data_IF_745101232244
#
_entry.id   IF_745101232244
#
_cell.length_a   1.000
_cell.length_b   1.000
_cell.length_c   1.000
_cell.angle_alpha   90.00
_cell.angle_beta   90.00
_cell.angle_gamma   90.00
#
_symmetry.space_group_name_H-M   'P 1'
#
loop_
_entity.id
_entity.type
_entity.pdbx_description
1 polymer ?
#
# COMPACT_ATOMS: atom_id res chain seq x y z
N UNK A 1 -6.23 -19.86 3.17
CA UNK A 1 -5.07 -19.68 3.68
C UNK A 1 -4.70 -18.19 3.52
N UNK A 2 -4.06 -17.50 5.21
CA UNK A 2 -3.76 -16.26 5.36
C UNK A 2 -2.74 -16.07 4.56
N UNK A 3 -2.63 -14.87 4.00
CA UNK A 3 -1.55 -14.52 3.34
C UNK A 3 -1.11 -13.15 4.46
N UNK A 4 0.16 -12.77 4.13
CA UNK A 4 0.57 -11.05 4.63
C UNK A 4 1.15 -10.21 3.63
N UNK A 5 0.45 -9.21 3.59
CA UNK A 5 1.46 -7.79 2.43
C UNK A 5 1.99 -7.61 3.52
N UNK A 6 3.54 -7.20 3.28
CA UNK A 6 3.84 -6.34 4.30
C UNK A 6 4.45 -5.46 2.90
N UNK A 7 4.93 -4.28 3.34
CA UNK A 7 6.23 -3.32 2.24
C UNK A 7 6.37 -2.09 3.14
N UNK A 8 7.48 -1.74 2.11
CA UNK A 8 8.43 -0.02 3.40
C UNK A 8 8.20 0.83 2.19
N UNK A 9 7.75 1.76 3.08
CA UNK A 9 8.13 2.79 2.68
C UNK A 9 9.09 3.85 3.05
N UNK A 10 9.30 4.70 2.35
CA UNK A 10 10.72 5.77 2.64
C UNK A 10 10.57 7.23 2.32
N UNK A 11 11.49 7.91 2.89
CA UNK A 11 11.02 9.35 2.86
C UNK A 11 9.82 9.60 3.21
N UNK A 12 9.74 11.17 2.82
CA UNK A 12 8.21 11.68 3.13
C UNK A 12 6.83 10.97 2.74
N UNK A 13 5.74 11.03 3.02
CA UNK A 13 4.77 10.37 2.96
C UNK A 13 3.36 11.11 3.18
N UNK A 14 2.37 11.12 2.37
CA UNK A 14 1.35 11.94 2.04
C UNK A 14 0.47 11.20 2.71
N UNK A 15 -1.13 11.90 3.68
CA UNK A 15 -2.16 11.00 4.32
C UNK A 15 -2.23 9.94 2.97
N UNK A 16 -2.59 8.52 2.96
CA UNK A 16 -2.88 7.90 2.22
C UNK A 16 -3.13 6.47 2.06
N UNK A 17 -3.41 5.92 1.35
CA UNK A 17 -3.96 4.53 1.57
C UNK A 17 -3.14 3.50 0.11
N UNK A 18 -2.93 2.49 0.29
CA UNK A 18 -2.04 1.83 -0.59
C UNK A 18 -3.39 0.29 -0.49
N UNK A 19 -4.49 0.34 -1.40
CA UNK A 19 -5.48 -0.50 -1.47
C UNK A 19 -4.81 -1.62 -2.66
N UNK A 20 -4.81 -3.04 -2.16
CA UNK A 20 -4.50 -4.34 -2.45
C UNK A 20 -5.43 -4.90 -3.24
N UNK A 21 -5.88 -5.16 -4.33
CA UNK A 21 -6.52 -5.53 -4.97
C UNK A 21 -6.14 -7.07 -5.89
N UNK A 22 -7.01 -8.04 -6.21
CA UNK A 22 -6.76 -9.09 -7.03
C UNK A 22 -7.18 -8.88 -8.07
N UNK A 23 -6.92 -9.48 -9.38
CA UNK A 23 -7.54 -9.36 -10.74
C UNK A 23 -7.68 -7.83 -11.42
N UNK A 24 -8.27 -6.82 -10.46
CA UNK A 24 -8.67 -5.94 -11.21
C UNK A 24 -8.42 -5.28 -10.22
N UNK A 25 -7.96 -3.73 -10.26
CA UNK A 25 -8.37 -2.45 -9.52
C UNK A 25 -9.39 -2.15 -9.15
N UNK A 26 -10.85 -2.77 -9.74
CA UNK A 26 -11.69 -2.34 -9.42
C UNK A 26 -13.26 -3.46 -8.55
N UNK A 27 -12.94 -4.25 -9.08
CA UNK A 27 -13.47 -6.00 -8.66
C UNK A 27 -13.39 -6.29 -7.30
N UNK A 28 -12.29 -6.64 -6.70
CA UNK A 28 -11.79 -7.04 -5.60
C UNK A 28 -10.75 -6.63 -4.41
N UNK A 29 -11.06 -5.61 -3.95
CA UNK A 29 -10.23 -5.53 -2.89
C UNK A 29 -10.01 -6.37 -1.67
N UNK A 30 -8.65 -6.37 -2.01
CA UNK A 30 -8.07 -7.30 -0.14
C UNK A 30 -7.79 -7.09 0.88
N UNK A 31 -7.25 -5.36 0.59
CA UNK A 31 -7.23 -4.97 2.27
C UNK A 31 -6.90 -3.52 1.73
N UNK A 32 -6.78 -2.83 2.88
CA UNK A 32 -5.68 -1.41 2.98
C UNK A 32 -4.91 -1.66 4.10
N UNK A 33 -3.80 -0.80 3.52
CA UNK A 33 -2.38 -0.01 4.09
C UNK A 33 -3.21 1.17 4.54
N UNK A 34 -3.19 1.53 5.41
CA UNK A 34 -2.49 3.06 5.99
C UNK A 34 -1.69 3.85 5.86
N UNK A 35 -1.34 4.60 5.16
CA UNK A 35 0.26 5.20 5.24
C UNK A 35 0.23 6.67 5.62
N UNK A 36 0.28 6.87 7.04
CA UNK A 36 0.39 8.21 7.37
C UNK A 36 1.44 9.26 7.08
N UNK A 37 1.04 10.84 7.24
CA UNK A 37 1.96 11.59 7.15
C UNK A 37 2.99 11.32 7.75
N UNK A 38 4.44 11.66 7.32
CA UNK A 38 5.75 11.44 7.50
C UNK A 38 6.40 12.47 6.58
N UNK A 39 7.54 12.75 7.46
CA UNK A 39 8.31 13.96 6.87
C UNK A 39 10.15 13.96 7.53
N UNK A 40 10.64 13.23 7.03
CA UNK A 40 11.95 12.78 7.48
C UNK A 40 12.52 11.84 6.08
N UNK A 41 13.25 12.74 5.32
CA UNK A 41 14.22 12.46 4.12
C UNK A 41 14.34 10.82 4.37
N UNK A 42 15.11 10.33 5.30
CA UNK A 42 15.91 9.15 5.38
C UNK A 42 15.09 7.85 6.37
N UNK A 43 13.58 7.90 6.78
CA UNK A 43 13.41 7.64 7.21
C UNK A 43 12.73 6.79 6.40
N UNK A 44 12.44 5.30 7.37
CA UNK A 44 11.72 4.84 6.67
C UNK A 44 10.37 3.54 7.26
N UNK A 45 9.00 3.20 6.88
CA UNK A 45 8.38 3.02 7.18
C UNK A 45 7.58 1.41 6.95
N UNK A 46 7.58 0.37 8.20
CA UNK A 46 6.80 -1.13 7.50
C UNK A 46 5.61 -0.62 8.00
N UNK A 47 4.92 -1.47 6.45
CA UNK A 47 3.02 -1.61 6.55
C UNK A 47 2.90 -2.89 6.53
N UNK A 48 1.87 -3.56 7.26
CA UNK A 48 1.32 -5.10 7.05
C UNK A 48 -0.05 -4.82 7.01
N UNK A 49 -0.57 -5.66 6.17
CA UNK A 49 -2.01 -6.12 5.94
C UNK A 49 -1.88 -7.72 5.85
N UNK A 50 -2.90 -8.49 6.62
CA UNK A 50 -3.17 -10.04 6.18
C UNK A 50 -4.69 -10.13 6.12
N UNK A 51 -4.23 -11.10 4.60
CA UNK A 51 -6.10 -11.40 4.05
C UNK A 51 -5.82 -12.93 3.56
N UNK A 52 -7.10 -13.21 3.63
CA UNK A 52 -7.70 -14.72 3.17
C UNK A 52 -7.41 -14.91 1.51
N UNK A 53 -6.37 -15.11 1.30
CA UNK A 53 -6.64 -15.26 -0.60
C UNK A 53 -5.84 -16.79 -0.96
N UNK A 54 -6.39 -17.13 -1.75
CA UNK A 54 -5.62 -18.98 -2.30
C UNK A 54 -5.50 -18.89 -4.17
N UNK A 55 -4.95 -19.57 -4.79
CA UNK A 55 -4.46 -19.21 -6.14
C UNK A 55 -3.29 -18.30 -6.90
N UNK A 56 -3.18 -18.28 -7.86
CA UNK A 56 -2.53 -17.55 -8.56
C UNK A 56 -3.66 -16.19 -8.91
N UNK A 57 -3.15 -15.13 -8.94
CA UNK A 57 -3.71 -13.64 -9.17
C UNK A 57 -3.22 -12.72 -9.38
N UNK A 58 -3.01 -11.95 -10.31
CA UNK A 58 -2.46 -10.63 -10.22
C UNK A 58 -3.00 -9.73 -9.23
N UNK A 59 -1.86 -8.57 -8.72
CA UNK A 59 -1.76 -8.21 -7.67
C UNK A 59 -2.05 -6.50 -8.17
N UNK A 60 -2.93 -5.75 -7.53
CA UNK A 60 -2.79 -4.43 -7.94
C UNK A 60 -2.44 -3.19 -6.91
N UNK A 61 -2.02 -3.00 -6.51
CA UNK A 61 -1.47 -1.56 -5.47
C UNK A 61 -2.41 -0.24 -6.24
N UNK A 62 -3.12 -0.10 -5.65
CA UNK A 62 -3.79 1.16 -6.02
C UNK A 62 -3.73 2.10 -4.46
N UNK A 63 -2.91 3.69 -5.15
CA UNK A 63 -2.36 4.50 -4.30
C UNK A 63 -3.33 5.34 -4.12
N UNK A 64 -4.20 5.46 -3.36
CA UNK A 64 -5.02 7.16 -3.51
C UNK A 64 -4.52 7.35 -1.91
N UNK A 65 -5.05 8.91 -2.51
CA UNK A 65 -5.02 10.02 -1.19
C UNK A 65 -6.08 10.53 -0.31
N UNK A 66 -6.02 10.37 1.01
CA UNK A 66 -7.34 10.34 1.75
C UNK A 66 -7.69 11.97 1.70
N UNK A 67 -7.44 12.60 1.33
CA UNK A 67 -7.61 13.98 1.27
C UNK A 67 -7.45 14.26 0.05
N UNK A 68 -8.47 15.66 -0.44
CA UNK A 68 -8.09 16.29 -1.54
C UNK A 68 -6.90 16.90 -2.05
N UNK A 69 -5.53 16.21 -1.88
CA UNK A 69 -4.41 16.75 -1.58
C UNK A 69 -3.61 17.54 -2.91
N UNK A 70 -2.89 18.63 -3.08
CA UNK A 70 -2.22 19.44 -4.38
C UNK A 70 -1.74 17.35 -5.67
N UNK A 71 -2.69 17.77 -6.38
CA UNK A 71 -1.93 16.60 -7.61
C UNK A 71 -0.16 16.68 -7.87
N UNK A 72 0.27 17.60 -7.46
CA UNK A 72 1.18 17.77 -7.73
C UNK A 72 2.45 17.16 -6.62
N UNK A 73 1.56 16.57 -5.75
CA UNK A 73 2.57 16.04 -4.61
C UNK A 73 2.38 14.43 -5.06
N UNK A 74 3.76 13.88 -4.36
CA UNK A 74 4.05 12.21 -4.49
C UNK A 74 3.58 11.73 -3.04
N UNK A 75 2.44 11.04 -3.16
CA UNK A 75 1.84 10.65 -2.32
C UNK A 75 3.16 9.46 -1.53
N UNK A 76 3.64 8.78 -1.74
CA UNK A 76 4.68 7.81 -1.08
C UNK A 76 6.17 7.36 -2.15
N UNK A 77 6.74 6.82 -1.56
CA UNK A 77 7.84 6.43 -2.26
C UNK A 77 7.63 5.12 -1.46
N UNK A 78 7.33 3.82 -3.03
CA UNK A 78 7.58 2.50 -2.46
C UNK A 78 8.92 1.77 -2.64
N UNK A 79 9.35 1.23 -1.57
CA UNK A 79 11.11 0.74 -1.60
C UNK A 79 10.82 -0.45 -2.32
N UNK A 80 9.70 -1.83 -1.47
CA UNK A 80 9.68 -2.74 -1.33
C UNK A 80 8.36 -3.34 -1.17
N UNK A 81 7.73 -4.59 -1.67
CA UNK A 81 7.01 -5.12 -0.95
C UNK A 81 6.63 -6.66 -1.24
N UNK A 82 6.32 -7.22 -0.43
CA UNK A 82 6.15 -8.86 -0.43
C UNK A 82 4.80 -9.23 0.21
N UNK A 83 4.88 -10.55 -0.84
CA UNK A 83 3.85 -11.33 0.10
C UNK A 83 3.76 -12.67 0.24
N UNK A 84 3.89 -12.48 1.57
CA UNK A 84 4.28 -13.44 2.47
C UNK A 84 3.65 -14.78 3.29
N UNK A 85 3.94 -15.70 3.96
CA UNK A 85 3.21 -16.24 5.28
C UNK A 85 3.92 -15.96 6.74
#
# INVERSE_FOLDING_TARGET
MFIQFTCKTRSNTQDATIEIHIDSISVQLLGIVNVAVYQEETANTIHTAAQKVTGIHNIYLVVRSKKDHDKSKDLLNLEWFEVGR
#
